data_IF_930296942537
#
_entry.id   IF_930296942537
#
_cell.length_a   1.000
_cell.length_b   1.000
_cell.length_c   1.000
_cell.angle_alpha   90.00
_cell.angle_beta   90.00
_cell.angle_gamma   90.00
#
_symmetry.space_group_name_H-M   'P 1'
#
loop_
_entity.id
_entity.type
_entity.pdbx_description
1 polymer ?
#
# COMPACT_ATOMS: atom_id res chain seq x y z
N UNK A 1 0.06 17.78 -4.62
CA UNK A 1 -0.61 17.12 -3.55
C UNK A 1 -1.39 16.17 -3.47
N UNK A 2 -1.68 15.19 -3.82
CA UNK A 2 -2.13 14.58 -3.65
C UNK A 2 -2.92 14.25 -2.48
N UNK A 3 -4.33 14.11 -2.09
CA UNK A 3 -5.06 13.85 -1.02
C UNK A 3 -4.91 12.60 -0.48
N UNK A 4 -4.95 12.28 0.32
CA UNK A 4 -4.46 10.80 1.78
C UNK A 4 -5.99 9.96 0.79
N UNK A 5 -5.61 8.28 0.47
CA UNK A 5 -6.76 7.74 0.18
C UNK A 5 -6.78 7.42 1.83
N UNK A 6 -8.39 7.23 2.46
CA UNK A 6 -8.77 6.76 2.88
C UNK A 6 -8.85 4.86 3.05
N UNK A 7 -8.54 4.50 4.04
CA UNK A 7 -9.17 2.91 3.96
C UNK A 7 -9.41 2.87 5.74
N UNK A 8 -10.47 2.03 5.50
CA UNK A 8 -11.02 1.73 6.86
C UNK A 8 -11.01 -0.13 7.09
N UNK A 9 -10.00 0.07 8.34
CA UNK A 9 -9.94 -1.33 8.51
C UNK A 9 -10.41 -1.54 10.60
N UNK A 10 -11.04 -2.36 10.36
CA UNK A 10 -12.04 -2.58 11.63
C UNK A 10 -12.41 -1.45 12.69
N UNK A 11 -13.01 -0.34 11.76
CA UNK A 11 -13.95 0.67 12.25
C UNK A 11 -12.72 1.98 12.49
N UNK A 12 -11.19 1.67 11.98
CA UNK A 12 -10.28 2.79 11.71
C UNK A 12 -9.95 3.62 11.14
N UNK A 13 -10.21 4.76 10.61
CA UNK A 13 -9.58 6.07 9.73
C UNK A 13 -8.27 5.53 9.52
N UNK A 14 -8.08 5.42 8.40
CA UNK A 14 -5.99 4.57 7.99
C UNK A 14 -6.01 6.25 7.04
N UNK A 15 -4.66 6.83 7.43
CA UNK A 15 -3.89 7.56 6.48
C UNK A 15 -3.02 7.32 5.56
N UNK A 16 -3.22 8.07 4.61
CA UNK A 16 -2.02 7.20 3.72
C UNK A 16 -1.35 8.11 3.04
N UNK A 17 0.41 8.42 3.36
CA UNK A 17 1.18 9.24 2.47
C UNK A 17 2.22 8.86 1.93
N UNK A 18 1.91 9.03 0.28
CA UNK A 18 2.30 8.44 -0.59
C UNK A 18 4.06 9.78 -0.71
N UNK A 19 4.80 8.54 -0.66
CA UNK A 19 6.62 8.89 -0.57
C UNK A 19 6.74 8.89 -1.65
N UNK A 20 6.60 10.01 -3.06
CA UNK A 20 7.34 10.61 -3.95
C UNK A 20 8.65 11.01 -4.02
N UNK A 21 9.36 10.80 -4.40
CA UNK A 21 10.91 11.69 -4.58
C UNK A 21 10.82 12.77 -5.33
N UNK A 22 10.19 12.96 -6.05
CA UNK A 22 9.65 14.65 -6.28
C UNK A 22 9.05 15.54 -5.38
N UNK A 23 8.74 14.73 -4.33
CA UNK A 23 7.60 15.55 -3.66
C UNK A 23 8.25 15.75 -2.49
N UNK A 24 9.34 15.22 -2.12
CA UNK A 24 9.87 15.05 -0.47
C UNK A 24 10.68 16.27 -0.30
N UNK A 25 10.98 17.15 -1.41
CA UNK A 25 11.35 18.55 -1.34
C UNK A 25 10.37 19.12 -0.37
N UNK A 26 9.26 18.67 0.24
CA UNK A 26 8.41 19.35 1.30
C UNK A 26 8.12 18.68 2.22
N UNK A 27 8.15 17.46 2.81
CA UNK A 27 7.44 17.13 3.60
C UNK A 27 9.05 15.76 4.47
N UNK A 28 10.01 15.67 3.71
CA UNK A 28 10.88 15.02 3.33
C UNK A 28 11.84 14.90 4.33
N UNK A 29 11.89 14.98 5.75
CA UNK A 29 12.85 14.10 6.70
C UNK A 29 12.47 13.46 7.59
N UNK A 30 13.09 12.71 7.93
CA UNK A 30 12.62 11.65 9.19
C UNK A 30 12.46 12.51 10.52
N UNK A 31 12.73 13.73 10.64
CA UNK A 31 12.22 14.65 11.62
C UNK A 31 10.76 15.19 11.66
N UNK A 32 10.01 15.00 10.40
CA UNK A 32 8.79 15.49 10.15
C UNK A 32 7.89 14.67 10.66
N UNK A 33 8.33 13.35 10.36
CA UNK A 33 7.83 12.32 10.57
C UNK A 33 7.48 11.90 11.90
N UNK A 34 8.76 12.33 12.81
CA UNK A 34 8.31 12.03 14.06
C UNK A 34 7.77 13.23 15.18
N UNK A 35 8.03 14.63 14.24
CA UNK A 35 6.91 15.45 14.48
C UNK A 35 5.11 15.24 14.38
N UNK A 36 5.14 14.41 13.41
CA UNK A 36 3.72 13.91 13.28
C UNK A 36 3.20 12.58 14.45
N UNK A 37 4.43 11.96 14.38
CA UNK A 37 4.15 10.64 15.44
C UNK A 37 3.88 11.07 16.73
N UNK A 38 4.64 12.43 17.30
CA UNK A 38 4.17 12.82 18.36
C UNK A 38 2.77 13.61 18.98
N UNK A 39 2.27 13.69 17.56
CA UNK A 39 0.76 14.52 17.24
C UNK A 39 -0.25 13.46 16.95
N UNK A 40 -0.35 12.36 16.60
CA UNK A 40 -1.20 11.65 15.63
C UNK A 40 -0.39 9.66 16.29
N UNK A 41 -1.42 9.04 16.17
CA UNK A 41 -0.99 7.65 16.71
C UNK A 41 -0.61 7.60 15.28
N UNK A 42 0.67 7.20 14.88
CA UNK A 42 1.56 6.48 13.90
C UNK A 42 1.28 5.76 13.48
N UNK A 43 0.37 4.41 14.12
CA UNK A 43 -0.06 3.05 14.23
C UNK A 43 -1.15 3.38 13.01
N UNK A 44 -1.74 4.78 12.77
CA UNK A 44 -2.87 5.31 11.88
C UNK A 44 -2.55 5.68 10.81
N UNK A 45 -0.83 5.86 10.66
CA UNK A 45 -0.68 6.80 9.42
C UNK A 45 0.68 5.42 8.39
N UNK A 46 0.14 4.77 7.21
CA UNK A 46 0.68 4.24 6.38
C UNK A 46 1.08 5.11 5.39
N UNK A 47 2.64 4.72 5.21
CA UNK A 47 3.45 5.07 4.12
C UNK A 47 4.07 4.41 2.93
N UNK A 48 3.40 4.93 1.61
CA UNK A 48 3.56 4.19 0.69
C UNK A 48 4.71 4.63 -0.12
N UNK A 49 5.79 3.79 -0.46
CA UNK A 49 6.71 3.69 -1.21
C UNK A 49 6.63 2.68 -2.14
N UNK A 50 6.60 3.64 -3.68
CA UNK A 50 7.40 3.12 -4.91
C UNK A 50 8.41 1.77 -5.21
N UNK A 51 8.26 0.82 -5.60
CA UNK A 51 9.24 -0.09 -5.98
C UNK A 51 10.74 0.67 -6.54
N UNK A 52 10.40 1.73 -7.61
CA UNK A 52 11.48 2.25 -8.11
C UNK A 52 11.99 3.67 -7.29
N UNK A 53 11.35 4.02 -6.64
CA UNK A 53 12.12 5.05 -5.38
C UNK A 53 12.66 3.80 -4.20
N UNK A 54 12.41 3.20 -3.75
CA UNK A 54 12.56 2.05 -3.02
C UNK A 54 14.20 1.85 -3.75
N UNK A 55 14.23 1.49 -5.24
CA UNK A 55 15.74 0.82 -5.35
C UNK A 55 16.90 1.51 -5.99
N UNK A 56 16.42 3.22 -5.43
CA UNK A 56 17.25 4.09 -6.11
C UNK A 56 18.53 4.10 -4.97
N UNK A 57 18.56 3.69 -3.94
CA UNK A 57 19.35 3.47 -3.13
C UNK A 57 18.64 2.81 -1.82
N UNK A 58 18.75 1.46 -2.05
CA UNK A 58 18.72 0.36 -1.77
C UNK A 58 19.35 0.41 0.32
N UNK A 59 20.10 0.61 0.35
CA UNK A 59 21.00 0.29 1.51
C UNK A 59 20.46 1.32 2.70
N UNK A 60 20.44 2.78 2.04
CA UNK A 60 19.85 3.90 2.68
C UNK A 60 18.37 3.69 2.49
N UNK A 61 17.80 3.33 1.67
CA UNK A 61 16.12 3.30 1.91
C UNK A 61 15.48 2.07 3.28
N UNK A 62 16.44 1.14 3.70
CA UNK A 62 15.92 0.25 4.36
C UNK A 62 16.46 1.21 5.78
N UNK A 63 17.31 1.42 5.89
CA UNK A 63 17.66 2.55 7.22
C UNK A 63 16.73 3.77 7.26
N UNK A 64 16.23 4.37 6.52
CA UNK A 64 15.48 5.05 6.61
C UNK A 64 14.09 4.50 7.05
N UNK A 65 13.38 3.73 6.44
CA UNK A 65 12.46 2.61 6.27
C UNK A 65 12.01 1.88 7.77
N UNK A 66 13.85 1.60 8.18
CA UNK A 66 13.90 0.88 9.75
C UNK A 66 13.18 1.94 10.64
N UNK A 67 13.64 3.32 10.48
CA UNK A 67 13.77 4.28 11.71
C UNK A 67 12.09 4.41 11.65
N UNK A 68 11.58 4.83 10.44
CA UNK A 68 9.94 4.88 10.45
C UNK A 68 9.10 3.70 11.29
N UNK A 69 9.48 2.38 10.68
CA UNK A 69 8.72 1.59 11.29
C UNK A 69 8.94 1.80 12.72
N UNK A 70 10.45 2.03 13.49
CA UNK A 70 10.45 2.04 15.15
C UNK A 70 9.58 3.52 15.72
N UNK A 71 9.18 4.34 14.72
CA UNK A 71 8.00 5.61 15.37
C UNK A 71 6.66 4.89 15.19
N UNK A 72 6.38 3.65 14.97
CA UNK A 72 5.32 3.07 14.29
C UNK A 72 4.41 3.21 13.27
N UNK A 73 4.90 3.70 12.29
CA UNK A 73 4.37 3.80 11.10
C UNK A 73 4.23 2.35 10.26
N UNK A 74 3.45 1.79 9.59
CA UNK A 74 3.32 0.89 8.79
C UNK A 74 4.14 1.36 7.26
N UNK A 75 4.40 0.67 7.17
CA UNK A 75 5.03 0.72 5.29
C UNK A 75 5.07 0.06 4.46
N UNK A 76 4.15 0.53 3.30
CA UNK A 76 4.26 -0.28 2.02
C UNK A 76 4.89 -0.16 0.83
N UNK A 77 4.60 -1.22 0.34
CA UNK A 77 5.81 -1.09 -0.87
C UNK A 77 4.51 -0.88 -2.48
N UNK A 78 4.27 0.13 -3.26
CA UNK A 78 4.00 0.13 -3.90
C UNK A 78 4.14 -0.45 -5.33
N UNK A 79 3.36 -0.12 -6.46
CA UNK A 79 3.55 -0.32 -8.12
C UNK A 79 4.01 -1.68 -7.97
N UNK A 80 4.28 -2.92 -7.47
CA UNK A 80 5.38 -3.90 -7.03
C UNK A 80 4.94 -4.55 -8.44
N UNK A 81 5.89 -5.22 -9.00
CA UNK A 81 5.86 -5.92 -10.35
C UNK A 81 6.20 -5.27 -11.38
N UNK A 82 5.97 -4.12 -11.33
CA UNK A 82 6.20 -2.95 -12.45
C UNK A 82 7.62 -2.46 -12.80
N UNK A 83 8.50 -2.99 -11.98
CA UNK A 83 9.77 -2.67 -12.32
C UNK A 83 10.84 -3.72 -11.63
N UNK A 84 12.30 -3.54 -11.79
CA UNK A 84 13.17 -4.83 -11.72
C UNK A 84 13.48 -4.68 -10.32
N UNK A 85 12.76 -5.31 -9.34
CA UNK A 85 12.75 -5.62 -8.42
C UNK A 85 14.06 -7.09 -7.93
N UNK A 86 15.28 -7.12 -7.36
CA UNK A 86 15.97 -7.76 -6.67
C UNK A 86 15.36 -9.16 -5.80
N UNK A 87 14.85 -10.05 -5.74
CA UNK A 87 14.21 -11.27 -4.46
C UNK A 87 14.95 -10.60 -3.44
N UNK A 88 16.32 -10.72 -3.63
CA UNK A 88 17.36 -10.69 -2.32
C UNK A 88 17.23 -9.28 -1.56
N UNK A 89 16.57 -8.21 -2.24
CA UNK A 89 16.93 -7.10 -1.81
C UNK A 89 15.52 -6.58 -1.06
N UNK A 90 14.06 -7.30 -1.71
CA UNK A 90 12.52 -7.55 -1.30
C UNK A 90 12.75 -7.78 0.20
N UNK A 91 13.74 -9.05 0.59
CA UNK A 91 13.82 -9.68 2.04
C UNK A 91 13.98 -8.66 3.02
N UNK A 92 14.52 -7.63 3.05
CA UNK A 92 15.76 -6.66 3.24
C UNK A 92 14.75 -5.26 3.88
N UNK A 93 13.70 -5.57 2.89
CA UNK A 93 12.84 -3.92 2.98
C UNK A 93 11.80 -4.18 4.29
N UNK A 94 11.94 -3.32 5.09
CA UNK A 94 10.91 -3.35 6.32
C UNK A 94 9.73 -2.87 5.96
N UNK A 95 8.62 -3.48 5.01
CA UNK A 95 7.50 -3.33 5.13
C UNK A 95 6.92 -4.44 5.94
N UNK A 96 5.81 -3.65 5.37
CA UNK A 96 4.38 -5.22 5.95
C UNK A 96 3.49 -5.24 5.12
N UNK A 97 3.18 -4.67 4.12
CA UNK A 97 2.39 -4.83 3.04
C UNK A 97 2.90 -4.49 1.89
N UNK A 98 2.48 -5.33 0.64
CA UNK A 98 2.66 -5.19 -0.77
C UNK A 98 1.49 -4.85 -1.54
N UNK A 99 1.54 -3.87 -2.42
CA UNK A 99 0.71 -3.54 -2.86
C UNK A 99 0.67 -3.99 -4.39
N UNK A 100 -0.14 -5.03 -5.24
CA UNK A 100 -0.03 -5.40 -6.22
C UNK A 100 -0.89 -4.58 -7.20
N UNK A 101 -0.19 -4.07 -8.56
CA UNK A 101 -0.14 -2.89 -9.41
C UNK A 101 -1.76 -3.38 -10.23
N UNK A 102 -2.85 -2.08 -9.97
CA UNK A 102 -4.32 -2.65 -11.15
C UNK A 102 -3.79 -3.19 -12.70
N UNK A 103 -2.49 -3.32 -13.33
CA UNK A 103 -2.08 -3.61 -14.48
C UNK A 103 -2.12 -4.49 -14.62
N UNK A 104 -2.28 -5.91 -13.14
CA UNK A 104 -2.11 -7.28 -13.48
C UNK A 104 -3.59 -7.56 -12.73
N UNK A 105 -4.55 -6.82 -12.12
CA UNK A 105 -5.80 -6.59 -11.40
C UNK A 105 -6.61 -6.50 -12.64
N UNK A 106 -6.27 -5.98 -13.87
CA UNK A 106 -7.45 -5.56 -14.79
C UNK A 106 -7.86 -6.47 -15.61
N UNK A 107 -7.04 -7.14 -16.05
CA UNK A 107 -7.32 -8.48 -17.02
C UNK A 107 -7.16 -9.96 -16.30
N UNK A 108 -7.33 -9.72 -14.98
CA UNK A 108 -7.20 -10.87 -13.91
C UNK A 108 -8.66 -12.30 -14.36
N UNK A 109 -9.44 -11.44 -14.85
CA UNK A 109 -10.84 -12.61 -15.29
C UNK A 109 -10.71 -13.18 -16.24
N UNK A 110 -9.87 -12.25 -17.39
CA UNK A 110 -9.83 -12.65 -18.69
C UNK A 110 -8.24 -13.45 -19.15
N UNK A 111 -7.35 -13.26 -18.45
CA UNK A 111 -5.92 -13.59 -18.83
C UNK A 111 -5.47 -14.31 -17.41
N UNK A 112 -5.56 -15.76 -18.18
CA UNK A 112 -4.53 -16.71 -17.52
C UNK A 112 -3.12 -16.30 -16.64
N UNK A 113 -2.51 -15.73 -17.92
CA UNK A 113 -0.85 -15.45 -17.44
C UNK A 113 -0.84 -14.18 -16.02
N UNK A 114 -1.92 -13.15 -16.48
CA UNK A 114 -2.27 -12.55 -15.51
C UNK A 114 -2.59 -12.75 -13.75
N UNK A 115 -3.77 -13.85 -14.22
CA UNK A 115 -3.95 -14.60 -12.77
C UNK A 115 -2.33 -15.49 -11.83
N UNK A 116 -1.72 -15.71 -12.43
CA UNK A 116 -0.53 -16.48 -12.45
C UNK A 116 0.54 -15.90 -11.78
N UNK A 117 0.48 -14.44 -12.68
CA UNK A 117 1.32 -13.41 -11.77
C UNK A 117 0.62 -13.14 -10.75
N UNK A 118 -0.24 -12.83 -10.16
CA UNK A 118 -0.83 -12.40 -9.22
C UNK A 118 -0.93 -13.61 -8.01
N UNK A 119 -1.30 -14.94 -8.61
CA UNK A 119 -0.89 -15.71 -7.78
C UNK A 119 0.56 -16.01 -6.87
N UNK A 120 1.38 -15.76 -7.95
CA UNK A 120 3.04 -15.61 -7.63
C UNK A 120 3.35 -14.94 -6.93
N UNK A 121 2.70 -13.33 -6.90
CA UNK A 121 2.88 -12.52 -6.52
C UNK A 121 2.24 -12.63 -4.81
N UNK A 122 1.46 -13.01 -4.48
CA UNK A 122 0.52 -13.52 -3.12
C UNK A 122 1.11 -14.17 -2.58
N UNK A 123 1.56 -15.51 -3.58
CA UNK A 123 2.38 -16.25 -2.36
C UNK A 123 4.22 -15.66 -1.81
N UNK A 124 4.69 -14.71 -2.91
CA UNK A 124 5.73 -14.24 -2.42
C UNK A 124 5.85 -13.73 -1.05
N UNK A 125 4.88 -12.78 -1.14
CA UNK A 125 4.41 -11.66 -0.04
C UNK A 125 4.33 -12.32 0.91
N UNK A 126 3.59 -13.87 1.34
CA UNK A 126 3.23 -14.72 2.44
C UNK A 126 4.08 -15.33 3.32
N UNK A 127 5.33 -15.95 1.86
CA UNK A 127 6.39 -16.51 2.89
C UNK A 127 7.20 -14.97 2.76
N UNK A 128 6.93 -13.85 2.71
CA UNK A 128 8.18 -13.18 3.16
C UNK A 128 7.13 -12.41 4.23
N UNK A 129 6.22 -12.74 5.00
CA UNK A 129 5.56 -12.55 5.97
C UNK A 129 4.55 -11.11 5.87
N UNK A 130 4.71 -10.34 4.58
CA UNK A 130 3.88 -9.35 4.19
C UNK A 130 2.38 -9.70 3.57
N UNK A 131 1.48 -9.06 4.34
CA UNK A 131 -0.27 -8.51 4.08
C UNK A 131 0.04 -8.48 2.37
N UNK A 132 -1.00 -8.32 1.39
CA UNK A 132 -0.92 -8.16 -0.08
C UNK A 132 -2.31 -7.09 -0.24
N UNK A 133 -2.76 -6.23 -0.89
CA UNK A 133 -3.34 -5.37 -1.46
C UNK A 133 -3.62 -5.59 -2.56
N UNK A 134 -4.42 -5.82 -3.30
CA UNK A 134 -4.76 -5.82 -4.72
C UNK A 134 -5.84 -4.08 -5.51
N UNK A 135 -5.29 -3.70 -6.39
CA UNK A 135 -5.47 -2.15 -6.56
C UNK A 135 -6.11 -2.44 -7.90
N UNK A 136 -7.35 -1.21 -8.09
CA UNK A 136 -7.72 -1.35 -9.26
C UNK A 136 -9.24 -2.18 -9.81
N UNK A 137 -9.12 -3.13 -8.62
CA UNK A 137 -10.74 -3.94 -8.39
C UNK A 137 -11.94 -2.91 -8.56
N UNK A 138 -12.40 -3.33 -9.99
CA UNK A 138 -13.59 -3.25 -10.82
C UNK A 138 -14.89 -3.51 -10.93
N UNK A 139 -14.89 -4.83 -10.81
CA UNK A 139 -15.63 -5.98 -11.30
C UNK A 139 -15.87 -6.93 -9.63
N UNK A 140 -16.78 -7.62 -9.39
CA UNK A 140 -17.09 -8.70 -8.62
C UNK A 140 -16.47 -10.10 -9.00
N UNK A 141 -15.86 -10.52 -10.17
CA UNK A 141 -15.27 -11.52 -10.50
C UNK A 141 -13.95 -11.32 -9.82
N UNK A 142 -12.84 -10.05 -10.53
CA UNK A 142 -11.88 -9.97 -10.26
C UNK A 142 -11.67 -10.01 -8.38
N UNK A 143 -12.67 -9.11 -7.59
CA UNK A 143 -12.82 -9.22 -6.35
C UNK A 143 -12.71 -11.24 -5.61
N UNK A 144 -13.81 -11.63 -6.73
CA UNK A 144 -13.35 -13.20 -6.32
C UNK A 144 -12.48 -13.97 -6.40
N UNK A 145 -11.57 -14.14 -7.66
CA UNK A 145 -10.85 -14.73 -7.54
C UNK A 145 -9.32 -13.74 -7.28
N UNK A 146 -9.57 -12.83 -6.67
CA UNK A 146 -8.40 -12.32 -5.26
C UNK A 146 -8.83 -13.20 -4.35
N UNK A 147 -9.75 -12.97 -3.75
CA UNK A 147 -10.11 -13.93 -2.20
C UNK A 147 -9.88 -15.25 -2.58
N UNK A 148 -9.78 -16.28 -3.49
CA UNK A 148 -9.57 -17.55 -4.00
C UNK A 148 -7.95 -17.47 -4.11
N UNK A 149 -7.28 -16.63 -4.66
CA UNK A 149 -5.52 -16.72 -4.90
C UNK A 149 -5.26 -16.26 -2.96
N UNK A 150 -6.37 -15.37 -2.22
CA UNK A 150 -5.50 -15.37 -0.58
C UNK A 150 -5.13 -14.00 -0.62
N UNK A 151 -5.52 -12.90 -1.33
CA UNK A 151 -4.86 -11.68 -1.52
C UNK A 151 -5.88 -10.96 -0.02
N UNK A 152 -5.42 -10.75 0.39
CA UNK A 152 -5.62 -9.95 1.98
C UNK A 152 -6.48 -8.83 2.04
N UNK A 153 -6.01 -7.56 1.21
CA UNK A 153 -6.42 -6.61 1.34
C UNK A 153 -7.01 -5.90 -0.37
N UNK A 154 -8.20 -5.30 -0.72
CA UNK A 154 -8.68 -4.76 -1.70
C UNK A 154 -8.68 -3.44 -2.09
N UNK A 155 -8.44 -3.35 -2.85
CA UNK A 155 -9.09 -0.90 -3.53
C UNK A 155 -9.50 -0.82 -4.71
N UNK A 156 -10.19 -0.29 -5.06
CA UNK A 156 -10.99 -0.33 -6.29
C UNK A 156 -12.46 0.45 -6.67
N UNK A 157 -12.74 0.62 -7.51
CA UNK A 157 -13.76 1.64 -7.94
C UNK A 157 -15.24 0.80 -7.23
N UNK A 158 -15.21 -0.59 -7.29
CA UNK A 158 -15.94 -1.48 -6.97
C UNK A 158 -16.11 -1.56 -5.38
N UNK A 159 -15.54 -1.71 -4.78
CA UNK A 159 -15.68 -1.01 -3.09
C UNK A 159 -15.69 0.27 -2.92
N UNK A 160 -15.70 1.18 -3.48
CA UNK A 160 -15.09 2.82 -3.36
C UNK A 160 -15.11 3.95 -4.01
N UNK A 161 -15.31 4.49 -4.83
CA UNK A 161 -14.65 5.92 -5.16
C UNK A 161 -14.52 6.50 -4.18
N UNK A 162 -13.22 7.34 -4.66
CA UNK A 162 -12.46 8.26 -3.54
C UNK A 162 -13.54 9.35 -3.54
N UNK A 163 -13.25 10.22 -2.14
CA UNK A 163 -14.29 11.08 -1.97
C UNK A 163 -13.90 12.09 -0.72
N UNK A 164 -14.00 13.53 -1.22
CA UNK A 164 -13.52 14.37 -0.16
C UNK A 164 -13.51 13.80 1.28
N UNK A 165 -12.34 14.21 1.99
CA UNK A 165 -12.35 13.71 3.95
C UNK A 165 -14.01 14.12 4.14
N UNK A 166 -14.42 15.07 3.99
CA UNK A 166 -15.76 16.10 4.23
C UNK A 166 -16.71 15.06 3.99
N UNK A 167 -17.20 14.75 3.03
CA UNK A 167 -17.84 13.35 2.78
C UNK A 167 -17.88 12.58 3.26
N UNK A 168 -16.94 11.56 3.47
CA UNK A 168 -16.52 10.62 3.89
C UNK A 168 -16.88 10.57 5.63
N UNK A 169 -16.50 11.54 6.73
CA UNK A 169 -17.16 11.99 7.36
C UNK A 169 -18.62 12.01 7.68
N UNK A 170 -19.09 12.35 7.34
CA UNK A 170 -20.49 12.84 6.98
C UNK A 170 -21.22 11.54 7.16
N UNK A 171 -20.38 10.43 6.27
CA UNK A 171 -20.90 8.50 5.87
C UNK A 171 -21.01 7.89 6.81
N UNK A 172 -19.80 8.27 7.48
CA UNK A 172 -19.51 7.41 8.30
C UNK A 172 -20.52 7.76 10.15
N UNK A 173 -21.01 9.21 10.33
CA UNK A 173 -22.25 9.72 11.20
C UNK A 173 -23.71 8.71 10.56
N UNK A 174 -24.10 8.42 9.51
CA UNK A 174 -25.23 7.96 9.28
C UNK A 174 -25.71 6.45 9.62
N UNK A 175 -24.13 5.81 9.65
CA UNK A 175 -24.18 4.27 10.12
C UNK A 175 -24.44 3.88 11.40
N UNK A 176 -24.61 4.90 12.16
CA UNK A 176 -24.83 4.06 13.78
C UNK A 176 -26.35 4.07 14.20
#
# INVERSE_FOLDING_TARGET
>A
MQLPRFQEEDGETLFVIEYDDAATAGLGTLNDLRVIADRVDARRIRLEITESAAMRDPEYTVDVLSSVRSLGYTVILDDFGTGYSSMAWLHRLPAQILKIDRTFVRDLATDADSRRIVEVMVSLARDLGLATTAEGIETDEQSRILAEIGCDYGQGFLLGRPVPASELVAGLRTTS
#
